data_IF_170866690419
#
_entry.id   IF_170866690419
#
_cell.length_a   1.000
_cell.length_b   1.000
_cell.length_c   1.000
_cell.angle_alpha   90.00
_cell.angle_beta   90.00
_cell.angle_gamma   90.00
#
_symmetry.space_group_name_H-M   'P 1'
#
loop_
_entity.id
_entity.type
_entity.pdbx_description
1 polymer ?
#
# COMPACT_ATOMS: atom_id res chain seq x y z
N UNK A 1 -8.71 -28.39 30.48
CA UNK A 1 -7.10 -28.37 29.97
C UNK A 1 -6.83 -27.02 29.75
N UNK A 2 -6.54 -26.96 31.17
CA UNK A 2 -5.61 -25.53 31.32
C UNK A 2 -4.40 -25.57 30.59
N UNK A 3 -4.43 -24.34 29.15
CA UNK A 3 -2.99 -23.75 28.53
C UNK A 3 -2.57 -22.69 29.88
N UNK A 4 -1.78 -23.24 30.18
CA UNK A 4 -0.35 -22.85 31.05
C UNK A 4 0.03 -21.34 30.37
N UNK A 5 -0.28 -20.51 30.75
CA UNK A 5 -0.17 -18.93 30.75
C UNK A 5 1.33 -18.50 31.49
N UNK A 6 2.38 -19.00 31.06
CA UNK A 6 3.85 -18.71 31.76
C UNK A 6 4.95 -19.11 30.89
N UNK A 7 5.58 -17.93 30.08
CA UNK A 7 6.89 -17.89 29.62
C UNK A 7 7.03 -16.71 28.57
N UNK A 8 7.82 -16.02 28.36
CA UNK A 8 8.44 -14.80 28.80
C UNK A 8 9.11 -13.77 27.53
N UNK A 9 8.37 -12.96 28.27
CA UNK A 9 9.22 -11.28 27.60
C UNK A 9 9.28 -11.82 26.08
N UNK A 10 8.62 -10.13 25.25
CA UNK A 10 8.94 -8.78 25.06
C UNK A 10 7.50 -7.43 24.94
N UNK A 11 7.72 -6.85 26.17
CA UNK A 11 6.78 -5.77 26.30
C UNK A 11 6.32 -4.80 24.49
N UNK A 12 6.69 -5.28 23.49
CA UNK A 12 6.06 -4.98 22.12
C UNK A 12 4.21 -5.08 22.12
N UNK A 13 4.25 -4.53 20.73
CA UNK A 13 2.91 -4.53 20.46
C UNK A 13 2.61 -6.15 19.81
N UNK A 14 1.51 -6.70 19.69
CA UNK A 14 1.62 -8.03 19.33
C UNK A 14 1.48 -7.35 17.33
N UNK A 15 2.39 -8.40 17.04
CA UNK A 15 2.64 -8.37 15.70
C UNK A 15 1.45 -8.37 14.40
N UNK A 16 0.41 -9.07 15.19
CA UNK A 16 -0.94 -9.00 14.33
C UNK A 16 -1.77 -8.20 14.37
N UNK A 17 -1.63 -7.04 15.58
CA UNK A 17 -2.77 -6.22 16.12
C UNK A 17 -2.17 -5.21 15.05
N UNK A 18 -0.83 -4.99 15.10
CA UNK A 18 0.40 -3.36 14.45
C UNK A 18 -0.06 -3.88 13.18
N UNK A 19 -0.18 -5.46 12.36
CA UNK A 19 -0.27 -5.58 10.87
C UNK A 19 -1.80 -4.59 10.90
N UNK A 20 -2.52 -5.10 11.12
CA UNK A 20 -4.19 -5.16 11.18
C UNK A 20 -4.28 -3.09 11.18
N UNK A 21 -3.76 -2.96 12.44
CA UNK A 21 -3.74 -1.30 12.37
C UNK A 21 -3.05 -0.37 11.32
N UNK A 22 -1.78 -0.83 10.34
CA UNK A 22 -1.23 -0.31 9.71
C UNK A 22 -2.09 -0.84 8.61
N UNK A 23 -2.24 -1.91 8.02
CA UNK A 23 -3.12 -2.45 7.25
C UNK A 23 -4.66 -1.30 7.06
N UNK A 24 -5.21 -1.16 8.35
CA UNK A 24 -6.70 -0.47 8.21
C UNK A 24 -6.54 1.05 8.17
N UNK A 25 -5.11 2.23 8.57
CA UNK A 25 -4.76 3.09 8.35
C UNK A 25 -4.46 3.52 7.14
N UNK A 26 -3.83 2.51 6.06
CA UNK A 26 -3.30 2.89 4.94
C UNK A 26 -5.10 2.67 3.58
N UNK A 27 -5.84 1.32 4.32
CA UNK A 27 -6.95 1.47 3.62
C UNK A 27 -7.81 2.73 3.24
N UNK A 28 -7.78 3.29 5.11
CA UNK A 28 -8.78 4.39 4.99
C UNK A 28 -8.08 5.93 4.02
N UNK A 29 -6.86 5.68 3.87
CA UNK A 29 -6.24 6.85 3.16
C UNK A 29 -7.02 6.37 1.44
N UNK A 30 -6.56 5.44 1.25
CA UNK A 30 -7.33 4.89 -0.22
C UNK A 30 -8.41 4.98 -0.58
N UNK A 31 -9.34 4.96 0.57
CA UNK A 31 -10.91 5.02 0.73
C UNK A 31 -10.83 6.31 0.06
N UNK A 32 -10.24 7.43 0.64
CA UNK A 32 -10.47 8.70 0.15
C UNK A 32 -9.68 9.25 -0.77
N UNK A 33 -8.85 8.23 -1.48
CA UNK A 33 -7.93 9.09 -2.55
C UNK A 33 -8.71 8.95 -4.09
N UNK A 34 -9.49 7.27 -3.44
CA UNK A 34 -10.42 6.72 -4.76
C UNK A 34 -11.06 7.71 -5.27
N UNK A 35 -12.12 8.42 -4.49
CA UNK A 35 -12.73 9.31 -4.95
C UNK A 35 -12.68 10.04 -6.20
N UNK A 36 -11.52 10.09 -6.22
CA UNK A 36 -10.94 11.30 -7.24
C UNK A 36 -10.98 11.15 -8.52
N UNK A 37 -11.02 9.55 -8.51
CA UNK A 37 -10.77 8.25 -9.82
C UNK A 37 -11.88 8.32 -11.06
N UNK A 38 -11.57 7.87 -11.88
CA UNK A 38 -12.87 7.52 -12.91
C UNK A 38 -13.61 6.70 -12.29
N UNK A 39 -15.12 6.57 -12.66
CA UNK A 39 -15.99 5.06 -12.15
C UNK A 39 -15.12 3.65 -12.64
N UNK A 40 -14.27 3.44 -13.60
CA UNK A 40 -13.62 2.03 -14.05
C UNK A 40 -12.78 2.25 -13.29
N UNK A 41 -11.90 3.07 -12.55
CA UNK A 41 -10.32 2.89 -11.90
C UNK A 41 -11.39 2.90 -9.99
N UNK A 42 -11.80 3.60 -10.19
CA UNK A 42 -12.84 2.99 -8.87
C UNK A 42 -13.25 1.74 -8.38
N UNK A 43 -13.81 1.11 -9.59
CA UNK A 43 -14.05 -0.09 -9.40
C UNK A 43 -13.14 -1.41 -9.22
N UNK A 44 -11.65 -0.66 -9.77
CA UNK A 44 -10.70 -1.70 -9.83
C UNK A 44 -10.01 -1.83 -8.68
N UNK A 45 -9.99 -0.57 -7.87
CA UNK A 45 -9.05 -0.10 -6.89
C UNK A 45 -10.36 -0.79 -5.62
N UNK A 46 -11.53 -0.99 -5.73
CA UNK A 46 -12.15 -1.15 -4.75
C UNK A 46 -12.67 -2.59 -4.95
N UNK A 47 -12.34 -3.89 -6.39
CA UNK A 47 -12.32 -4.83 -6.10
C UNK A 47 -10.63 -5.52 -5.44
N UNK A 48 -9.93 -4.94 -6.01
CA UNK A 48 -8.54 -5.15 -5.11
C UNK A 48 -8.67 -4.80 -3.57
N UNK A 49 -9.14 -3.62 -3.00
CA UNK A 49 -9.50 -3.41 -1.82
C UNK A 49 -10.10 -4.81 -0.65
N UNK A 50 -11.16 -5.15 -1.70
CA UNK A 50 -12.40 -6.25 -1.00
C UNK A 50 -11.12 -7.33 -1.17
N UNK A 51 -10.44 -7.59 -1.98
CA UNK A 51 -9.54 -8.75 -2.12
C UNK A 51 -8.21 -9.05 -0.59
N UNK A 52 -7.65 -7.76 -0.37
CA UNK A 52 -6.83 -7.44 0.70
C UNK A 52 -7.23 -7.34 1.98
N UNK A 53 -8.84 -7.26 2.00
CA UNK A 53 -9.05 -7.60 3.42
C UNK A 53 -9.69 -8.58 3.95
N UNK A 54 -9.55 -9.30 2.66
CA UNK A 54 -9.93 -10.95 3.34
C UNK A 54 -8.18 -11.63 3.53
N UNK A 55 -7.50 -11.38 3.36
CA UNK A 55 -6.19 -11.83 3.41
C UNK A 55 -5.23 -11.31 5.10
N UNK A 56 -6.34 -11.81 6.20
CA UNK A 56 -6.24 -12.20 7.38
C UNK A 56 -5.89 -13.35 8.05
N UNK A 57 -5.86 -14.37 7.49
CA UNK A 57 -6.15 -15.66 7.82
C UNK A 57 -4.49 -15.94 8.77
N UNK A 58 -3.79 -15.49 8.11
CA UNK A 58 -1.76 -15.87 8.70
C UNK A 58 -1.16 -14.74 8.73
N UNK A 59 0.33 -14.25 9.57
CA UNK A 59 0.91 -13.65 9.57
C UNK A 59 1.48 -12.92 8.20
N UNK A 60 1.96 -14.16 7.09
CA UNK A 60 2.05 -14.00 6.03
C UNK A 60 1.25 -12.93 5.10
N UNK A 61 -0.28 -13.46 5.19
CA UNK A 61 -1.19 -12.91 4.75
C UNK A 61 -1.13 -11.70 4.62
N UNK A 62 -1.11 -11.17 5.94
CA UNK A 62 -1.32 -9.98 6.92
C UNK A 62 -0.21 -8.68 6.35
N UNK A 63 1.22 -9.49 6.07
CA UNK A 63 2.09 -8.59 5.66
C UNK A 63 2.00 -8.33 4.56
N UNK A 64 1.90 -9.26 3.56
CA UNK A 64 1.57 -9.18 2.44
C UNK A 64 0.42 -8.11 1.64
N UNK A 65 -0.67 -8.50 2.64
CA UNK A 65 -1.43 -6.93 1.67
C UNK A 65 -1.44 -5.76 2.61
N UNK A 66 -0.69 -5.70 3.72
CA UNK A 66 -0.11 -4.03 3.87
C UNK A 66 0.92 -3.53 3.19
N UNK A 67 2.01 -4.50 2.28
CA UNK A 67 2.77 -4.12 1.08
C UNK A 67 1.62 -3.75 0.30
N UNK A 68 0.85 -4.44 -0.15
CA UNK A 68 -0.08 -4.15 -1.39
C UNK A 68 -1.10 -2.72 -1.32
N UNK A 69 -1.42 -3.06 0.02
CA UNK A 69 -2.00 -1.66 0.23
C UNK A 69 -1.00 -0.42 0.26
N UNK A 70 0.02 -0.22 0.59
CA UNK A 70 1.03 0.61 0.86
C UNK A 70 1.24 1.23 -0.44
N UNK A 71 1.31 0.10 -1.83
CA UNK A 71 1.42 0.54 -2.70
C UNK A 71 0.42 1.18 -3.37
N UNK A 72 -0.69 0.73 -3.00
CA UNK A 72 -1.89 1.09 -3.59
C UNK A 72 -2.38 2.52 -3.18
N UNK A 73 -1.76 2.92 -1.95
CA UNK A 73 -1.99 4.32 -1.42
C UNK A 73 -0.80 5.50 -2.19
N UNK A 74 0.47 4.49 -2.42
CA UNK A 74 1.29 5.83 -2.81
C UNK A 74 0.96 5.73 -4.03
N UNK A 75 0.83 4.82 -4.56
CA UNK A 75 0.73 5.17 -6.30
C UNK A 75 -0.72 6.11 -7.05
N UNK A 76 -1.34 6.05 -5.75
CA UNK A 76 -2.43 7.13 -5.74
C UNK A 76 -2.29 8.74 -5.64
N UNK A 77 -1.50 8.34 -4.81
CA UNK A 77 -1.07 9.86 -4.89
C UNK A 77 -0.27 10.15 -5.75
N UNK A 78 0.94 9.21 -6.31
CA UNK A 78 1.46 9.58 -7.60
C UNK A 78 0.51 10.33 -8.99
N UNK A 79 -1.17 9.89 -8.36
CA UNK A 79 -2.12 10.90 -9.30
C UNK A 79 -2.94 9.59 -10.64
N UNK A 80 -2.05 8.38 -10.32
CA UNK A 80 -3.83 7.75 -11.07
C UNK A 80 -3.16 5.99 -10.96
N UNK A 81 -3.93 4.96 -11.15
CA UNK A 81 -4.10 3.81 -11.42
C UNK A 81 -3.08 3.29 -12.14
N UNK A 82 -1.97 2.36 -12.10
CA UNK A 82 -1.36 1.76 -13.65
C UNK A 82 -1.58 0.18 -13.15
N UNK A 83 -0.95 -0.26 -14.47
CA UNK A 83 -1.14 -1.74 -14.69
C UNK A 83 -0.24 -2.28 -13.09
N UNK A 84 -0.09 -3.17 -12.71
CA UNK A 84 -1.40 -4.61 -12.90
C UNK A 84 -2.42 -4.36 -12.13
N UNK A 85 -2.74 -3.26 -11.47
CA UNK A 85 -4.21 -2.91 -11.09
C UNK A 85 -5.38 -2.40 -11.65
N UNK A 86 -4.81 -2.30 -12.99
CA UNK A 86 -6.11 -1.61 -14.00
C UNK A 86 -6.91 -3.38 -14.10
N UNK A 87 -5.89 -4.15 -13.71
CA UNK A 87 -6.51 -5.76 -13.91
C UNK A 87 -7.59 -6.33 -12.31
N UNK A 88 -8.02 -7.26 -12.83
CA UNK A 88 -8.74 -7.71 -11.43
C UNK A 88 -7.49 -8.76 -10.82
N UNK A 89 -6.92 -8.53 -9.06
CA UNK A 89 -6.51 -9.50 -8.47
C UNK A 89 -6.46 -10.78 -8.89
N UNK A 90 -5.27 -11.34 -9.09
CA UNK A 90 -5.27 -13.19 -8.98
C UNK A 90 -5.47 -13.43 -7.88
N UNK A 91 -6.24 -14.90 -7.67
CA UNK A 91 -6.54 -15.70 -6.88
C UNK A 91 -5.60 -15.81 -5.67
N UNK A 92 -4.22 -15.89 -6.37
CA UNK A 92 -3.40 -16.00 -5.03
C UNK A 92 -2.34 -14.94 -5.56
N UNK A 93 -1.92 -13.92 -4.42
CA UNK A 93 -1.19 -12.88 -4.64
C UNK A 93 0.20 -13.16 -4.59
N UNK A 94 1.21 -13.20 -5.83
CA UNK A 94 2.39 -13.25 -5.24
C UNK A 94 2.98 -12.22 -4.07
N UNK A 95 4.86 -12.31 -4.09
CA UNK A 95 5.36 -10.76 -3.49
C UNK A 95 5.30 -9.83 -4.31
N UNK A 96 5.04 -8.79 -3.57
CA UNK A 96 4.51 -7.25 -4.34
C UNK A 96 5.23 -7.18 -5.37
N UNK A 97 7.06 -7.69 -5.48
CA UNK A 97 7.96 -7.47 -6.05
C UNK A 97 8.72 -8.57 -7.35
N UNK A 98 7.86 -9.51 -6.98
CA UNK A 98 7.49 -10.40 -7.97
C UNK A 98 6.64 -10.13 -9.33
N UNK A 99 5.31 -9.54 -8.44
CA UNK A 99 4.18 -8.91 -9.35
C UNK A 99 4.30 -8.24 -10.23
N UNK A 100 5.26 -6.68 -9.36
CA UNK A 100 5.51 -5.15 -10.23
C UNK A 100 6.39 -5.21 -11.24
N UNK A 101 6.26 -4.71 -12.51
CA UNK A 101 6.87 -4.24 -13.39
C UNK A 101 7.66 -3.46 -12.84
N UNK A 102 9.53 -3.71 -12.44
CA UNK A 102 10.18 -3.01 -12.49
C UNK A 102 9.93 -1.20 -12.42
N UNK A 103 9.23 -1.10 -14.20
CA UNK A 103 9.42 0.38 -13.97
C UNK A 103 8.14 1.09 -13.36
N UNK A 104 7.32 0.69 -13.20
CA UNK A 104 5.99 0.88 -12.68
C UNK A 104 6.39 1.30 -11.34
N UNK A 105 7.20 0.20 -10.75
CA UNK A 105 7.48 0.56 -9.29
C UNK A 105 8.42 1.77 -8.87
N UNK A 106 9.44 1.82 -10.01
CA UNK A 106 10.64 3.23 -10.38
C UNK A 106 9.55 4.37 -10.21
N UNK A 107 8.72 4.21 -11.31
CA UNK A 107 7.97 5.47 -12.02
C UNK A 107 6.99 5.79 -10.62
N UNK A 108 6.62 5.44 -10.05
CA UNK A 108 5.57 5.30 -8.66
C UNK A 108 6.20 5.70 -7.35
N UNK A 109 7.48 5.05 -7.05
CA UNK A 109 8.65 6.38 -5.92
C UNK A 109 9.22 7.50 -6.59
N UNK A 110 9.45 7.19 -7.60
CA UNK A 110 10.36 8.49 -8.47
C UNK A 110 9.17 9.82 -8.26
N UNK A 111 7.61 9.12 -8.45
CA UNK A 111 6.81 10.85 -8.23
C UNK A 111 6.55 11.03 -6.72
N UNK A 112 7.16 10.46 -5.96
CA UNK A 112 7.11 10.41 -4.19
C UNK A 112 7.86 11.47 -4.20
N UNK A 113 9.35 11.58 -4.74
CA UNK A 113 10.58 12.48 -4.01
C UNK A 113 10.04 13.83 -4.04
N UNK A 114 10.04 14.01 -3.21
CA UNK A 114 9.81 15.88 -2.94
C UNK A 114 10.21 17.05 -3.51
N UNK A 115 9.61 17.39 -4.88
CA UNK A 115 10.13 18.33 -6.13
C UNK A 115 10.96 19.48 -4.96
N UNK A 116 12.51 19.24 -4.39
CA UNK A 116 13.00 20.25 -4.09
C UNK A 116 13.20 21.37 -4.80
N UNK A 117 13.04 22.18 -5.10
CA UNK A 117 12.71 23.37 -5.66
C UNK A 117 14.01 23.82 -6.25
N UNK A 118 14.22 23.32 -7.70
CA UNK A 118 15.02 23.99 -8.23
C UNK A 118 14.96 25.52 -8.81
N UNK A 119 13.85 26.23 -7.20
CA UNK A 119 14.40 27.40 -7.87
C UNK A 119 15.64 27.98 -7.45
N UNK A 120 16.92 27.77 -8.61
CA UNK A 120 18.12 28.32 -9.05
C UNK A 120 17.90 30.11 -8.78
N UNK A 121 17.73 30.51 -7.97
CA UNK A 121 18.20 32.16 -7.87
C UNK A 121 18.56 32.71 -9.04
N UNK A 122 17.31 32.93 -9.69
CA UNK A 122 17.58 33.90 -11.17
C UNK A 122 17.58 35.20 -10.15
N UNK A 123 18.58 36.38 -10.74
CA UNK A 123 18.79 37.90 -9.80
C UNK A 123 19.62 37.64 -9.12
N UNK A 124 20.78 38.02 -9.83
CA UNK A 124 21.47 39.75 -9.82
C UNK A 124 22.61 40.05 -10.49
N UNK A 125 22.65 40.08 -11.76
CA UNK A 125 23.88 40.77 -12.67
C UNK A 125 23.06 42.43 -12.48
N UNK A 126 24.07 43.36 -11.58
CA UNK A 126 23.44 44.33 -11.63
C UNK A 126 24.86 44.88 -12.55
#
# INVERSE_FOLDING_TARGET
MEINETSIMEGGPNPCIALDDQFRYNYQLVERLQESLSPNEQNKIQTWCEKLLTMDQNVNQMELRCEYMWFIFIMLQAGGVRDPFMQLPPIELPPLTQFLPWQVYDEVLLSMEPRMNLEAKGENQT
#
